data_IF_623033063873
#
_entry.id   IF_623033063873
#
_cell.length_a   1.000
_cell.length_b   1.000
_cell.length_c   1.000
_cell.angle_alpha   90.00
_cell.angle_beta   90.00
_cell.angle_gamma   90.00
#
_symmetry.space_group_name_H-M   'P 1'
#
loop_
_entity.id
_entity.type
_entity.pdbx_description
1 polymer ?
#
# COMPACT_ATOMS: atom_id res chain seq x y z
N UNK A 1 48.67 12.79 29.92
CA UNK A 1 47.45 11.88 30.37
C UNK A 1 46.48 12.04 31.05
N UNK A 2 46.41 13.26 31.82
CA UNK A 2 45.28 13.61 32.64
C UNK A 2 44.47 14.20 32.26
N UNK A 3 44.42 14.64 30.91
CA UNK A 3 43.37 15.33 30.22
C UNK A 3 42.25 14.31 30.04
N UNK A 4 42.92 13.37 29.19
CA UNK A 4 41.45 12.23 28.34
C UNK A 4 40.71 11.47 29.52
N UNK A 5 41.63 11.21 30.76
CA UNK A 5 40.56 10.30 31.92
C UNK A 5 39.18 11.54 32.20
N UNK A 6 39.54 13.00 32.55
CA UNK A 6 38.79 13.64 33.05
C UNK A 6 37.49 13.50 31.94
N UNK A 7 37.89 13.38 30.61
CA UNK A 7 36.70 13.47 29.59
C UNK A 7 35.73 12.40 30.14
N UNK A 8 36.73 11.26 30.10
CA UNK A 8 35.37 9.93 29.69
C UNK A 8 34.73 9.60 31.54
N UNK A 9 35.65 9.85 32.44
CA UNK A 9 34.82 10.24 33.71
C UNK A 9 33.59 10.80 33.82
N UNK A 10 33.68 12.19 33.26
CA UNK A 10 32.41 13.25 32.72
C UNK A 10 31.21 12.45 31.87
N UNK A 11 31.66 12.26 31.08
CA UNK A 11 30.68 11.42 29.96
C UNK A 11 30.15 10.29 30.90
N UNK A 12 31.05 9.28 31.42
CA UNK A 12 30.47 8.04 32.02
C UNK A 12 29.08 8.15 32.77
N UNK A 13 29.79 9.66 33.66
CA UNK A 13 28.84 10.11 34.89
C UNK A 13 27.57 10.83 34.34
N UNK A 14 27.56 10.85 32.99
CA UNK A 14 26.36 11.68 32.53
C UNK A 14 25.41 10.91 31.83
N UNK A 15 26.15 9.56 31.36
CA UNK A 15 25.44 8.74 30.46
C UNK A 15 24.57 7.66 31.82
N UNK A 16 25.85 7.53 33.11
CA UNK A 16 25.12 6.48 33.93
C UNK A 16 23.96 7.63 34.86
N UNK A 17 23.79 8.68 34.87
CA UNK A 17 22.85 9.18 35.31
C UNK A 17 21.67 9.66 34.50
N UNK A 18 22.15 10.01 33.27
CA UNK A 18 20.83 10.75 32.23
C UNK A 18 20.10 9.13 31.79
N UNK A 19 20.77 8.59 31.20
CA UNK A 19 19.77 7.29 30.94
C UNK A 19 18.88 6.61 31.51
N UNK A 20 19.50 6.45 33.09
CA UNK A 20 18.47 5.90 33.29
C UNK A 20 17.48 7.12 33.91
N UNK A 21 17.06 8.27 33.74
CA UNK A 21 16.53 9.24 33.90
C UNK A 21 15.44 9.49 32.56
N UNK A 22 15.89 9.46 31.71
CA UNK A 22 15.24 9.23 30.41
C UNK A 22 14.53 8.34 30.11
N UNK A 23 14.94 6.92 30.31
CA UNK A 23 14.39 4.88 30.52
C UNK A 23 13.25 5.38 31.70
N UNK A 24 13.43 6.02 32.77
CA UNK A 24 12.28 5.92 33.37
C UNK A 24 11.09 7.15 33.25
N UNK A 25 11.48 8.08 32.50
CA UNK A 25 10.73 9.09 32.45
C UNK A 25 9.81 8.46 30.92
N UNK A 26 10.78 7.92 30.21
CA UNK A 26 9.85 7.01 29.04
C UNK A 26 9.09 5.87 29.65
N UNK A 27 9.56 5.07 29.98
CA UNK A 27 9.24 4.67 31.32
C UNK A 27 7.73 4.60 32.07
N UNK A 28 7.99 5.56 32.81
CA UNK A 28 6.86 6.28 33.35
C UNK A 28 5.44 7.03 32.56
N UNK A 29 5.81 7.83 31.42
CA UNK A 29 5.51 8.14 29.96
C UNK A 29 4.66 6.99 29.31
N UNK A 30 4.95 6.46 29.16
CA UNK A 30 4.81 4.86 28.56
C UNK A 30 3.22 4.18 29.30
N UNK A 31 3.54 3.85 30.49
CA UNK A 31 2.48 3.41 31.64
C UNK A 31 1.52 4.49 32.27
N UNK A 32 2.01 5.99 32.01
CA UNK A 32 0.73 6.35 32.02
C UNK A 32 -0.13 6.85 30.88
N UNK A 33 0.14 6.43 29.52
CA UNK A 33 -0.62 6.30 28.70
C UNK A 33 -1.31 5.16 28.76
N UNK A 34 -0.87 4.20 29.07
CA UNK A 34 -1.63 2.99 29.24
C UNK A 34 -3.29 3.62 29.89
N UNK A 35 -3.01 3.93 30.95
CA UNK A 35 -4.47 4.38 32.03
C UNK A 35 -4.75 5.79 30.90
N UNK A 36 -4.63 6.70 30.40
CA UNK A 36 -4.77 7.53 29.43
C UNK A 36 -5.74 6.87 28.30
N UNK A 37 -5.00 5.81 27.42
CA UNK A 37 -5.87 4.88 26.51
C UNK A 37 -6.62 4.30 26.96
N UNK A 38 -6.95 4.05 28.33
CA UNK A 38 -7.82 2.89 28.83
C UNK A 38 -8.97 4.19 29.22
N UNK A 39 -8.31 5.45 29.05
CA UNK A 39 -9.49 6.38 30.18
C UNK A 39 -10.26 6.76 28.10
N UNK A 40 -9.69 7.06 27.49
CA UNK A 40 -9.77 7.52 26.37
C UNK A 40 -10.09 6.64 25.14
N UNK A 41 -10.02 5.61 25.40
CA UNK A 41 -11.15 4.09 24.53
C UNK A 41 -12.52 3.89 25.45
N UNK A 42 -12.39 4.63 26.70
CA UNK A 42 -13.26 5.05 27.13
C UNK A 42 -14.71 6.03 26.70
N UNK A 43 -14.42 6.97 26.01
CA UNK A 43 -14.36 8.21 25.77
C UNK A 43 -14.43 8.44 24.26
N UNK A 44 -13.80 7.52 23.15
CA UNK A 44 -13.73 7.44 21.68
C UNK A 44 -14.88 6.73 21.17
N UNK A 45 -15.99 6.79 21.91
CA UNK A 45 -16.87 6.18 21.16
C UNK A 45 -17.71 7.53 20.30
N UNK A 46 -17.59 8.76 20.83
CA UNK A 46 -18.61 9.56 20.10
C UNK A 46 -17.44 10.80 19.83
N UNK A 47 -16.17 10.80 19.23
CA UNK A 47 -15.29 11.98 18.83
C UNK A 47 -15.24 11.78 17.08
N UNK A 48 -15.58 12.91 17.05
CA UNK A 48 -15.47 12.89 15.27
C UNK A 48 -14.12 14.33 14.70
N UNK A 49 -13.05 13.03 13.71
CA UNK A 49 -11.95 13.89 13.78
C UNK A 49 -11.74 14.42 12.82
N UNK A 50 -13.03 15.07 12.12
CA UNK A 50 -12.82 16.11 11.25
C UNK A 50 -12.71 17.46 11.57
N UNK A 51 -13.05 17.82 13.05
CA UNK A 51 -13.05 18.73 13.47
C UNK A 51 -11.84 19.07 14.01
N UNK A 52 -11.14 18.01 14.68
CA UNK A 52 -9.51 17.73 15.67
C UNK A 52 -8.63 18.36 14.32
N UNK A 53 -9.04 18.22 13.04
CA UNK A 53 -7.78 18.83 11.69
C UNK A 53 -7.96 19.87 11.63
N UNK A 54 -9.32 20.49 11.96
CA UNK A 54 -9.43 22.22 11.45
C UNK A 54 -8.40 22.95 12.61
N UNK A 55 -8.35 22.73 13.80
CA UNK A 55 -8.10 23.16 14.72
C UNK A 55 -6.63 23.63 15.32
N UNK A 56 -5.56 22.77 14.49
CA UNK A 56 -4.60 23.03 14.44
C UNK A 56 -3.78 23.93 13.74
N UNK A 57 -3.69 25.34 14.20
CA UNK A 57 -2.96 26.51 13.21
C UNK A 57 -1.22 25.68 12.92
N UNK A 58 -1.02 25.62 11.74
CA UNK A 58 0.32 25.11 11.35
C UNK A 58 1.13 26.19 11.40
N UNK A 59 0.95 27.48 11.48
CA UNK A 59 1.84 28.51 11.18
C UNK A 59 2.63 28.71 13.11
N UNK A 60 1.86 28.37 13.83
CA UNK A 60 2.09 28.40 15.17
C UNK A 60 3.12 27.35 15.99
N UNK A 61 3.26 26.11 14.80
CA UNK A 61 4.01 25.03 15.71
C UNK A 61 4.87 25.10 14.71
N UNK A 62 5.26 26.10 13.25
CA UNK A 62 6.44 26.30 12.73
C UNK A 62 7.30 27.50 13.50
N UNK A 63 6.82 28.41 13.76
CA UNK A 63 7.13 29.29 14.79
C UNK A 63 8.28 28.88 16.06
N UNK A 64 7.40 27.91 16.46
CA UNK A 64 8.16 27.27 17.96
C UNK A 64 9.61 26.25 17.31
N UNK A 65 9.39 25.75 15.87
CA UNK A 65 10.60 24.81 15.42
C UNK A 65 11.71 25.72 14.62
N UNK A 66 11.46 26.39 14.08
CA UNK A 66 12.53 27.67 13.17
C UNK A 66 13.23 28.49 14.33
N UNK A 67 12.55 28.57 15.91
CA UNK A 67 13.86 29.85 16.37
C UNK A 67 14.99 28.86 17.05
N UNK A 68 15.17 27.65 16.88
CA UNK A 68 16.20 26.87 17.92
C UNK A 68 17.44 26.80 16.86
N UNK A 69 18.36 27.25 17.40
CA UNK A 69 19.83 27.59 16.77
C UNK A 69 19.97 26.03 16.47
N UNK A 70 19.82 25.46 17.44
CA UNK A 70 20.30 23.89 17.40
C UNK A 70 19.86 23.30 15.69
N UNK A 71 18.77 23.64 15.43
CA UNK A 71 17.76 23.30 14.57
C UNK A 71 18.48 23.54 13.21
N UNK A 72 19.06 24.98 13.36
CA UNK A 72 19.77 25.69 12.56
C UNK A 72 21.20 25.39 11.73
N UNK A 73 22.00 24.83 13.05
CA UNK A 73 22.87 24.43 13.07
C UNK A 73 23.06 23.24 12.33
N UNK A 74 21.88 22.47 12.70
CA UNK A 74 22.19 20.74 11.80
C UNK A 74 21.49 21.04 10.42
N UNK A 75 21.11 22.11 9.90
CA UNK A 75 20.74 22.62 8.42
C UNK A 75 22.46 22.39 7.56
N UNK A 76 22.92 23.33 8.21
CA UNK A 76 24.21 24.04 7.54
C UNK A 76 25.57 22.71 7.65
N UNK A 77 24.90 21.87 8.54
CA UNK A 77 26.24 20.93 8.50
C UNK A 77 26.17 19.72 7.55
N UNK A 78 25.36 19.83 6.17
CA UNK A 78 24.94 18.67 5.84
C UNK A 78 24.86 19.29 4.37
N UNK A 79 25.46 19.85 3.36
CA UNK A 79 26.00 20.05 2.44
C UNK A 79 27.34 19.41 1.90
N UNK A 80 27.33 18.03 1.74
CA UNK A 80 28.51 17.75 0.66
C UNK A 80 27.84 17.17 -0.17
N UNK A 81 28.48 18.21 -1.24
CA UNK A 81 28.03 17.75 -2.36
C UNK A 81 29.05 16.29 -3.07
N UNK A 82 28.21 15.12 -2.54
CA UNK A 82 28.20 13.97 -3.22
C UNK A 82 27.61 13.82 -4.91
N UNK A 83 28.42 13.31 -5.50
CA UNK A 83 27.74 12.94 -6.72
C UNK A 83 26.48 12.00 -7.23
N UNK A 84 24.87 12.46 -7.17
CA UNK A 84 23.40 11.97 -6.56
C UNK A 84 23.60 10.73 -7.38
N UNK A 85 23.83 9.76 -6.66
CA UNK A 85 23.95 8.43 -6.79
C UNK A 85 22.73 7.95 -7.58
N UNK A 86 22.69 7.39 -8.73
CA UNK A 86 21.73 6.58 -9.63
C UNK A 86 20.70 6.03 -8.26
N UNK A 87 19.42 6.38 -8.35
CA UNK A 87 18.07 5.53 -7.37
C UNK A 87 18.31 4.32 -7.56
N UNK A 88 18.17 3.84 -6.26
CA UNK A 88 18.03 2.49 -6.29
C UNK A 88 16.86 1.48 -7.55
N UNK A 89 17.48 1.14 -8.26
CA UNK A 89 16.03 -0.10 -8.94
C UNK A 89 15.44 -0.49 -7.90
N UNK A 90 14.33 -0.12 -7.51
CA UNK A 90 13.23 -0.34 -6.64
C UNK A 90 11.99 -1.70 -6.75
N UNK A 91 12.46 -2.10 -8.07
CA UNK A 91 11.01 -3.06 -8.54
C UNK A 91 12.20 -4.15 -9.18
N UNK A 92 11.05 -5.64 -8.96
CA UNK A 92 11.70 -6.93 -8.62
C UNK A 92 10.34 -7.98 -9.52
N UNK A 93 10.76 -8.71 -10.46
CA UNK A 93 9.21 -9.18 -10.65
C UNK A 93 9.51 -10.91 -10.62
N UNK A 94 8.54 -11.47 -10.28
CA UNK A 94 9.05 -13.21 -9.73
C UNK A 94 7.37 -13.54 -10.69
N UNK A 95 7.88 -14.82 -11.30
CA UNK A 95 6.92 -15.77 -11.53
C UNK A 95 6.78 -16.81 -10.60
N UNK A 96 5.39 -17.04 -10.26
CA UNK A 96 5.11 -17.76 -9.12
C UNK A 96 4.86 -19.32 -9.58
N UNK A 97 3.77 -18.92 -11.02
CA UNK A 97 3.54 -20.48 -11.56
C UNK A 97 3.57 -19.84 -13.10
N UNK A 98 4.10 -20.61 -14.16
CA UNK A 98 4.39 -20.67 -15.58
C UNK A 98 3.52 -21.83 -15.81
N UNK A 99 2.36 -22.29 -16.64
CA UNK A 99 2.00 -23.29 -17.65
C UNK A 99 3.08 -23.10 -18.74
N UNK A 100 3.73 -22.32 -19.17
CA UNK A 100 4.52 -22.77 -20.39
C UNK A 100 3.85 -22.02 -21.71
N UNK A 101 4.17 -21.46 -22.64
CA UNK A 101 3.73 -20.52 -23.71
C UNK A 101 2.58 -21.83 -24.47
N UNK A 102 2.42 -22.76 -24.92
CA UNK A 102 2.15 -23.38 -25.51
C UNK A 102 0.44 -23.69 -24.78
N UNK A 103 0.26 -23.39 -23.74
CA UNK A 103 -0.86 -23.45 -22.90
C UNK A 103 -1.46 -22.13 -22.12
N UNK A 104 -0.66 -21.47 -22.31
CA UNK A 104 -1.13 -19.91 -21.77
C UNK A 104 -1.74 -19.50 -21.95
N UNK A 105 -3.16 -19.19 -21.34
CA UNK A 105 -4.21 -18.27 -21.69
C UNK A 105 -4.29 -16.83 -20.81
N UNK A 106 -3.70 -16.64 -19.93
CA UNK A 106 -3.88 -15.86 -19.53
C UNK A 106 -2.48 -14.75 -18.33
N UNK A 107 -2.03 -13.93 -17.88
CA UNK A 107 -1.27 -13.26 -17.37
C UNK A 107 -1.89 -12.55 -15.95
N UNK A 108 -2.05 -13.44 -14.69
CA UNK A 108 -2.12 -12.73 -13.36
C UNK A 108 -1.35 -11.83 -12.78
N UNK A 109 -1.32 -10.86 -12.50
CA UNK A 109 -0.19 -9.97 -12.56
C UNK A 109 -0.49 -9.31 -10.50
N UNK A 110 -0.18 -9.45 -9.82
CA UNK A 110 0.22 -8.76 -8.13
C UNK A 110 0.91 -7.93 -7.87
N UNK A 111 0.20 -6.72 -7.88
CA UNK A 111 1.12 -5.69 -7.20
C UNK A 111 0.71 -5.07 -5.42
N UNK A 112 1.58 -5.26 -4.73
CA UNK A 112 1.31 -5.27 -2.75
C UNK A 112 1.39 -3.68 -2.78
N UNK A 113 0.69 -3.59 -1.73
CA UNK A 113 1.24 -1.82 -1.26
C UNK A 113 2.23 -1.34 -0.71
N UNK A 114 2.23 -0.12 0.44
CA UNK A 114 3.43 0.19 1.08
C UNK A 114 3.49 -0.61 2.01
N UNK A 115 4.91 -1.00 2.31
CA UNK A 115 5.47 -1.84 3.06
C UNK A 115 4.82 -2.99 3.23
N UNK A 116 4.23 -3.25 2.17
CA UNK A 116 3.91 -5.03 1.24
C UNK A 116 5.53 -5.64 1.20
N UNK A 117 4.92 -6.83 0.82
CA UNK A 117 5.93 -7.95 -0.17
C UNK A 117 5.24 -9.20 -0.53
N UNK A 118 5.08 -10.04 -1.13
CA UNK A 118 5.27 -11.25 -1.53
C UNK A 118 4.26 -12.12 -0.77
N UNK A 119 4.78 -12.34 0.50
CA UNK A 119 4.92 -13.49 1.70
C UNK A 119 4.12 -12.45 2.67
N UNK A 120 4.08 -10.89 2.56
CA UNK A 120 3.18 -10.08 3.77
C UNK A 120 1.95 -9.88 3.44
N UNK A 121 1.48 -9.60 2.04
CA UNK A 121 0.29 -9.30 1.48
C UNK A 121 -0.42 -10.67 0.87
N UNK A 122 0.22 -11.46 0.66
CA UNK A 122 -0.40 -12.16 -0.58
C UNK A 122 -0.43 -13.48 0.25
N UNK A 123 -0.67 -13.76 1.32
CA UNK A 123 -0.61 -15.30 2.32
C UNK A 123 -2.31 -15.42 2.55
N UNK A 124 -2.15 -16.41 3.47
CA UNK A 124 -3.45 -16.73 3.84
C UNK A 124 -4.13 -16.16 4.96
N UNK A 125 -4.79 -15.61 4.97
CA UNK A 125 -5.89 -15.00 5.95
C UNK A 125 -6.36 -15.56 7.07
N UNK A 126 -5.97 -15.13 8.52
CA UNK A 126 -5.79 -15.57 9.99
C UNK A 126 -7.18 -14.73 10.35
N UNK A 127 -8.42 -15.35 9.85
CA UNK A 127 -9.76 -14.38 10.62
C UNK A 127 -11.13 -14.96 10.75
N UNK A 128 -12.11 -14.66 11.54
CA UNK A 128 -13.37 -15.72 11.75
C UNK A 128 -14.20 -15.21 10.77
N UNK A 129 -14.63 -16.30 10.14
CA UNK A 129 -15.53 -16.23 8.68
C UNK A 129 -16.79 -15.95 9.27
N UNK A 130 -17.25 -16.78 10.33
CA UNK A 130 -18.69 -16.93 10.69
C UNK A 130 -19.15 -15.35 10.87
N UNK A 131 -18.95 -14.50 10.99
CA UNK A 131 -19.80 -12.79 10.46
C UNK A 131 -19.58 -12.02 9.69
N UNK A 132 -19.03 -12.52 8.56
CA UNK A 132 -18.47 -11.75 7.22
C UNK A 132 -19.89 -11.45 6.65
N UNK A 133 -20.27 -10.48 6.72
CA UNK A 133 -21.49 -9.87 5.26
C UNK A 133 -20.84 -9.11 4.53
N UNK A 134 -20.65 -9.43 3.28
CA UNK A 134 -19.77 -8.68 2.74
C UNK A 134 -21.34 -7.63 1.81
N UNK A 135 -20.96 -6.63 1.52
CA UNK A 135 -22.08 -6.21 1.09
C UNK A 135 -21.49 -5.27 -0.44
N UNK A 136 -22.66 -5.00 -1.67
CA UNK A 136 -22.13 -5.08 -2.72
C UNK A 136 -22.94 -3.12 -2.54
N UNK A 137 -21.96 -2.75 -2.74
CA UNK A 137 -22.35 -1.19 -2.61
C UNK A 137 -23.40 -0.64 -3.54
N UNK A 138 -23.03 -0.82 -4.81
CA UNK A 138 -23.78 -0.28 -6.07
C UNK A 138 -25.31 -1.17 -6.31
N UNK A 139 -25.49 -2.29 -5.53
CA UNK A 139 -26.71 -3.21 -6.25
C UNK A 139 -27.62 -3.27 -4.56
N UNK A 140 -27.28 -2.51 -3.13
CA UNK A 140 -27.93 -2.83 -2.13
C UNK A 140 -27.92 -4.11 -1.69
N UNK A 141 -27.09 -4.92 -2.11
CA UNK A 141 -26.99 -6.57 -2.00
C UNK A 141 -25.89 -7.09 -0.58
N UNK A 142 -26.93 -8.12 0.11
CA UNK A 142 -25.70 -8.39 0.75
C UNK A 142 -25.58 -10.22 0.98
N UNK A 143 -24.09 -10.21 0.95
CA UNK A 143 -23.92 -11.87 1.01
C UNK A 143 -23.41 -12.43 2.32
N UNK A 144 -23.67 -13.61 2.22
CA UNK A 144 -23.19 -14.37 3.28
C UNK A 144 -21.60 -14.99 2.86
N UNK A 145 -20.82 -15.32 3.32
CA UNK A 145 -19.74 -16.50 3.18
C UNK A 145 -19.86 -17.52 4.52
N UNK A 146 -20.06 -18.41 3.15
CA UNK A 146 -20.31 -19.65 3.97
C UNK A 146 -19.10 -20.39 4.74
N UNK A 147 -19.32 -20.64 5.79
CA UNK A 147 -17.84 -21.33 6.95
C UNK A 147 -17.83 -22.72 6.43
N UNK A 148 -16.08 -23.11 6.27
CA UNK A 148 -16.11 -24.66 6.28
C UNK A 148 -14.88 -24.55 7.00
N UNK A 149 -15.18 -25.60 7.86
CA UNK A 149 -13.58 -26.04 9.05
C UNK A 149 -12.77 -26.77 7.70
N UNK A 150 -11.82 -26.11 7.96
CA UNK A 150 -10.53 -26.78 7.25
C UNK A 150 -9.44 -27.47 7.82
N UNK A 151 -9.38 -28.56 7.73
CA UNK A 151 -7.77 -29.49 8.26
C UNK A 151 -6.62 -29.40 7.12
N UNK A 152 -6.43 -28.39 6.53
CA UNK A 152 -5.45 -28.60 5.39
C UNK A 152 -3.91 -27.53 5.52
N UNK A 153 -3.04 -28.27 5.29
CA UNK A 153 -2.16 -27.58 5.65
C UNK A 153 -2.04 -25.96 5.09
N UNK A 154 -1.49 -24.84 6.11
CA UNK A 154 -1.43 -23.28 5.68
C UNK A 154 -0.63 -23.10 4.44
N UNK A 155 -1.33 -22.30 3.27
CA UNK A 155 -0.50 -21.60 2.45
C UNK A 155 0.23 -20.25 2.98
N UNK A 156 1.41 -20.26 2.27
CA UNK A 156 2.25 -19.11 2.79
C UNK A 156 2.54 -17.78 1.90
N UNK A 157 1.92 -18.69 0.52
CA UNK A 157 1.57 -17.33 -0.65
C UNK A 157 0.42 -17.61 -1.65
N UNK A 158 -0.92 -17.58 -1.39
CA UNK A 158 -2.24 -18.40 -1.92
C UNK A 158 -2.17 -17.82 -3.35
N UNK A 159 -1.30 -17.01 -4.37
CA UNK A 159 -1.35 -16.62 -5.60
C UNK A 159 -0.86 -18.03 -6.28
N UNK A 160 0.47 -18.42 -5.61
CA UNK A 160 0.95 -19.59 -5.70
C UNK A 160 0.85 -20.91 -5.59
N UNK A 161 -0.22 -21.11 -4.29
CA UNK A 161 -0.43 -22.33 -3.85
C UNK A 161 -1.54 -22.95 -4.85
N UNK A 162 -2.64 -21.46 -4.70
CA UNK A 162 -4.06 -22.06 -4.96
C UNK A 162 -4.55 -21.86 -6.12
N UNK A 163 -4.07 -20.74 -7.25
CA UNK A 163 -4.78 -20.36 -8.46
C UNK A 163 -4.07 -21.63 -9.88
N UNK A 164 -2.68 -22.18 -9.43
CA UNK A 164 -2.33 -23.31 -10.49
C UNK A 164 -3.20 -24.07 -10.12
N UNK A 165 -4.20 -24.68 -9.27
CA UNK A 165 -5.24 -25.62 -9.21
C UNK A 165 -6.47 -25.22 -9.81
N UNK A 166 -6.46 -23.89 -9.79
CA UNK A 166 -8.14 -23.45 -10.05
C UNK A 166 -8.14 -22.81 -11.49
N UNK A 167 -6.73 -21.98 -11.76
CA UNK A 167 -6.46 -21.68 -13.02
C UNK A 167 -5.62 -22.19 -14.09
N UNK A 168 -5.20 -23.09 -14.18
CA UNK A 168 -3.92 -23.91 -14.47
C UNK A 168 -3.18 -23.97 -16.18
N UNK A 169 -4.60 -23.17 -16.63
CA UNK A 169 -3.67 -22.02 -18.02
C UNK A 169 -3.22 -20.59 -17.57
N UNK A 170 -3.11 -20.45 -16.56
CA UNK A 170 -2.53 -18.93 -16.05
C UNK A 170 -1.17 -18.69 -15.81
N UNK A 171 -0.46 -18.09 -16.39
CA UNK A 171 0.74 -17.70 -15.40
C UNK A 171 0.58 -16.63 -14.48
N UNK A 172 1.19 -16.97 -13.14
CA UNK A 172 1.14 -15.92 -12.48
C UNK A 172 2.06 -15.34 -11.99
N UNK A 173 2.18 -13.85 -11.65
CA UNK A 173 3.23 -13.18 -12.00
C UNK A 173 2.99 -11.64 -10.28
N UNK A 174 4.25 -11.79 -9.56
CA UNK A 174 4.44 -10.75 -8.73
C UNK A 174 5.52 -9.65 -9.05
N UNK A 175 5.17 -8.82 -8.91
CA UNK A 175 5.74 -7.50 -9.25
C UNK A 175 5.53 -7.07 -7.39
N UNK A 176 7.11 -7.18 -7.13
CA UNK A 176 7.47 -6.27 -6.13
C UNK A 176 7.83 -4.87 -6.50
N UNK A 177 7.62 -4.46 -5.55
CA UNK A 177 8.62 -2.90 -5.38
C UNK A 177 9.24 -2.57 -3.42
N UNK A 178 10.23 -1.92 -3.33
CA UNK A 178 10.59 -1.68 -2.46
C UNK A 178 9.78 -0.36 -1.50
N UNK A 179 10.18 -0.24 -0.40
CA UNK A 179 9.13 1.11 -0.13
C UNK A 179 9.77 1.57 1.19
N UNK A 180 10.05 3.11 1.38
CA UNK A 180 10.89 3.47 2.98
C UNK A 180 10.55 2.68 3.83
N UNK A 181 11.50 2.21 4.72
CA UNK A 181 11.43 1.63 6.00
C UNK A 181 10.23 2.64 7.04
N UNK A 182 10.80 4.01 6.96
CA UNK A 182 10.35 4.86 7.55
C UNK A 182 9.60 5.85 6.80
N UNK A 183 8.20 5.33 6.94
CA UNK A 183 6.84 6.40 6.40
C UNK A 183 7.03 8.06 6.55
N UNK A 184 7.68 8.00 7.68
CA UNK A 184 7.47 9.21 8.66
C UNK A 184 8.88 9.09 9.27
N UNK A 185 10.13 9.61 8.29
CA UNK A 185 11.13 9.45 9.03
C UNK A 185 11.37 10.73 9.59
N UNK A 186 12.07 10.54 11.01
CA UNK A 186 12.77 11.61 11.91
C UNK A 186 13.71 12.73 10.62
N UNK A 187 13.98 13.89 11.05
CA UNK A 187 14.47 15.10 9.90
C UNK A 187 15.91 14.84 10.28
N UNK A 188 16.70 14.25 11.14
CA UNK A 188 18.41 13.97 11.42
C UNK A 188 18.66 12.39 10.39
N UNK A 189 18.08 11.43 10.01
CA UNK A 189 18.03 10.59 9.53
C UNK A 189 18.47 10.69 7.92
N UNK A 190 19.53 10.47 7.25
CA UNK A 190 19.44 10.79 6.16
C UNK A 190 18.40 9.91 5.01
N UNK A 191 17.85 10.40 4.10
CA UNK A 191 16.96 9.89 3.12
C UNK A 191 17.86 8.53 1.90
N UNK A 192 16.94 8.41 1.96
CA UNK A 192 17.22 7.48 0.64
C UNK A 192 16.73 7.95 -0.75
N UNK A 193 18.04 7.93 -1.67
CA UNK A 193 17.62 8.40 -3.23
C UNK A 193 16.64 7.08 -3.69
N UNK A 194 15.34 7.77 -4.28
CA UNK A 194 14.40 6.45 -3.96
C UNK A 194 12.84 7.12 -5.38
N UNK A 195 13.53 6.05 -6.61
CA UNK A 195 12.36 6.55 -8.03
C UNK A 195 10.99 7.31 -7.29
N UNK A 196 10.14 7.82 -8.08
CA UNK A 196 9.13 8.29 -8.15
C UNK A 196 8.17 6.73 -9.26
N UNK A 197 6.86 7.33 -8.79
CA UNK A 197 5.45 6.64 -9.25
C UNK A 197 5.77 6.14 -10.39
N UNK A 198 5.65 7.29 -11.45
CA UNK A 198 5.55 7.06 -12.61
C UNK A 198 7.59 6.11 -13.39
N UNK A 199 8.29 6.66 -12.71
CA UNK A 199 9.62 5.49 -12.93
C UNK A 199 9.32 4.35 -13.04
N UNK A 200 8.94 4.25 -11.72
CA UNK A 200 8.69 2.66 -11.17
C UNK A 200 8.08 1.75 -11.75
N UNK A 201 6.86 2.73 -12.33
CA UNK A 201 5.99 1.77 -13.03
C UNK A 201 6.42 1.67 -14.96
N UNK A 202 7.54 2.17 -14.93
CA UNK A 202 8.03 2.29 -16.52
C UNK A 202 8.99 1.33 -15.93
N UNK A 203 9.81 0.89 -14.79
CA UNK A 203 10.60 -0.25 -14.23
C UNK A 203 9.71 -1.73 -14.17
N UNK A 204 8.63 -1.47 -13.93
CA UNK A 204 7.40 -2.76 -13.93
C UNK A 204 7.02 -3.01 -15.33
N UNK A 205 7.06 -1.75 -16.30
CA UNK A 205 6.62 -2.42 -17.93
C UNK A 205 6.86 -2.93 -18.49
N UNK A 206 8.61 -2.70 -17.79
CA UNK A 206 10.04 -3.16 -18.68
C UNK A 206 9.62 -4.44 -18.25
N UNK A 207 10.07 -4.75 -17.16
CA UNK A 207 10.64 -6.08 -16.24
C UNK A 207 8.78 -7.14 -16.91
N UNK A 208 7.75 -6.49 -17.16
CA UNK A 208 6.62 -7.28 -17.79
C UNK A 208 7.24 -7.45 -19.38
N UNK A 209 7.62 -6.75 -20.09
CA UNK A 209 8.18 -7.11 -21.47
C UNK A 209 8.96 -8.16 -21.79
N UNK A 210 10.05 -7.69 -20.72
CA UNK A 210 11.11 -8.64 -20.45
C UNK A 210 10.69 -10.40 -20.17
N UNK A 211 9.89 -10.34 -20.05
CA UNK A 211 8.82 -11.60 -19.74
C UNK A 211 7.61 -12.31 -20.92
N UNK A 212 8.05 -11.47 -21.95
CA UNK A 212 7.03 -11.61 -22.90
C UNK A 212 5.44 -11.33 -22.53
N UNK A 213 4.94 -10.48 -21.62
CA UNK A 213 3.80 -10.06 -20.98
C UNK A 213 2.82 -9.19 -22.09
N UNK A 214 1.71 -9.20 -22.40
CA UNK A 214 1.00 -8.85 -23.37
C UNK A 214 0.65 -9.34 -24.55
N UNK A 215 0.66 -10.84 -24.86
CA UNK A 215 0.41 -11.62 -25.79
C UNK A 215 -0.93 -12.21 -25.61
N UNK A 216 -1.27 -12.46 -24.25
CA UNK A 216 -2.65 -13.28 -23.25
C UNK A 216 -2.91 -12.18 -22.29
N UNK A 217 -4.38 -12.90 -22.73
CA UNK A 217 -5.35 -11.94 -21.34
C UNK A 217 -4.55 -11.42 -20.42
N UNK A 218 -4.78 -10.29 -19.80
CA UNK A 218 -4.17 -9.65 -18.61
C UNK A 218 -5.10 -9.45 -17.47
N UNK A 219 -4.99 -9.68 -16.16
CA UNK A 219 -6.07 -9.54 -15.22
C UNK A 219 -4.57 -8.92 -14.24
N UNK A 220 -5.01 -7.71 -13.41
CA UNK A 220 -4.43 -6.59 -12.12
C UNK A 220 -5.10 -7.20 -11.26
N UNK A 221 -4.11 -7.48 -10.09
CA UNK A 221 -4.45 -7.26 -8.80
C UNK A 221 -3.94 -6.65 -7.98
N UNK A 222 -4.46 -5.55 -7.57
CA UNK A 222 -3.50 -4.56 -6.69
C UNK A 222 -3.72 -3.85 -5.78
N UNK A 223 -3.23 -4.19 -4.63
CA UNK A 223 -3.43 -3.88 -3.22
C UNK A 223 -2.84 -2.42 -3.24
N UNK A 224 -3.83 -1.72 -2.30
CA UNK A 224 -3.59 0.00 -2.03
C UNK A 224 -2.54 0.39 -2.77
N UNK A 225 -1.36 1.00 -2.85
CA UNK A 225 -0.72 1.71 -3.50
C UNK A 225 -0.09 0.64 -4.86
N UNK A 226 -0.50 -0.58 -4.89
CA UNK A 226 -0.04 -1.42 -5.93
C UNK A 226 -1.44 -1.12 -6.93
N UNK A 227 -2.52 -1.08 -6.63
CA UNK A 227 -3.45 -0.37 -7.85
C UNK A 227 -3.06 0.61 -8.41
N UNK A 228 -2.19 1.81 -7.81
CA UNK A 228 -2.10 3.02 -8.59
C UNK A 228 -1.18 2.85 -9.67
N UNK A 229 -0.19 1.93 -8.86
CA UNK A 229 1.00 1.51 -9.96
C UNK A 229 -0.27 0.79 -11.60
N UNK A 230 -0.79 -0.25 -11.19
CA UNK A 230 -1.42 -0.80 -12.10
C UNK A 230 -2.37 0.38 -13.27
N UNK A 231 -3.17 1.25 -12.20
CA UNK A 231 -3.81 2.66 -13.04
C UNK A 231 -2.36 3.86 -13.76
N UNK A 232 -1.19 3.77 -13.30
CA UNK A 232 -0.16 4.32 -13.91
C UNK A 232 -0.01 3.54 -14.77
N UNK A 233 0.69 2.18 -14.72
CA UNK A 233 1.10 1.35 -16.33
C UNK A 233 -0.19 1.43 -17.56
N UNK A 234 -1.19 0.93 -17.03
CA UNK A 234 -2.54 1.26 -18.10
C UNK A 234 -2.31 2.50 -18.54
N UNK A 235 -2.20 4.00 -17.91
CA UNK A 235 -2.09 5.14 -18.41
C UNK A 235 -1.17 4.91 -18.95
N UNK A 236 -0.01 4.66 -19.19
CA UNK A 236 1.39 5.21 -20.13
C UNK A 236 1.26 4.00 -20.97
N UNK A 237 0.43 3.11 -20.58
CA UNK A 237 0.36 2.04 -22.07
C UNK A 237 -0.05 2.78 -23.27
N UNK A 238 -1.86 3.30 -23.09
CA UNK A 238 -2.38 4.30 -23.88
C UNK A 238 -1.75 5.38 -24.18
N UNK A 239 -1.33 6.44 -22.87
CA UNK A 239 -0.65 7.71 -24.39
C UNK A 239 0.36 7.60 -24.77
N UNK A 240 1.59 6.66 -24.74
CA UNK A 240 2.27 6.48 -25.45
C UNK A 240 2.11 5.24 -26.62
N UNK A 241 2.58 5.78 -28.16
CA UNK A 241 2.75 5.17 -29.24
C UNK A 241 3.81 4.29 -29.04
N UNK A 242 4.01 3.18 -28.36
CA UNK A 242 4.80 2.15 -28.47
C UNK A 242 4.17 1.16 -28.73
N UNK A 243 4.33 0.32 -29.63
CA UNK A 243 4.03 -1.16 -30.75
C UNK A 243 4.31 -2.18 -29.24
N UNK A 244 5.36 -1.85 -28.30
CA UNK A 244 5.80 -2.98 -27.76
C UNK A 244 4.94 -3.13 -26.52
N UNK A 245 4.64 -1.13 -25.65
CA UNK A 245 3.22 -0.89 -24.29
C UNK A 245 2.66 -1.33 -24.87
N UNK A 246 1.58 -0.46 -25.83
CA UNK A 246 0.35 -0.92 -26.40
C UNK A 246 -0.16 -2.06 -25.95
N UNK A 247 -0.03 -3.46 -26.32
CA UNK A 247 -0.61 -4.56 -26.03
C UNK A 247 -0.52 -4.85 -24.48
N UNK A 248 -0.12 -4.07 -23.75
CA UNK A 248 -0.40 -4.14 -21.90
C UNK A 248 -1.67 -3.56 -21.57
N UNK A 249 -2.56 -2.73 -22.16
CA UNK A 249 -3.78 -2.35 -22.54
C UNK A 249 -4.31 -2.76 -23.12
N UNK A 250 -4.10 -2.84 -24.60
CA UNK A 250 -5.11 -3.73 -25.58
C UNK A 250 -5.74 -5.50 -24.31
N UNK A 251 -4.75 -6.01 -24.12
CA UNK A 251 -4.90 -7.34 -23.86
C UNK A 251 -5.31 -7.37 -22.16
N UNK A 252 -5.44 -6.22 -21.43
CA UNK A 252 -6.27 -6.25 -20.46
C UNK A 252 -7.64 -6.06 -20.24
N UNK A 253 -7.75 -7.57 -19.40
CA UNK A 253 -9.06 -7.64 -19.80
C UNK A 253 -10.30 -7.50 -18.17
N UNK A 254 -9.26 -7.54 -17.43
CA UNK A 254 -9.89 -7.17 -15.65
C UNK A 254 -8.84 -6.54 -15.09
N UNK A 255 -9.47 -6.05 -13.86
CA UNK A 255 -8.89 -5.60 -12.74
C UNK A 255 -9.44 -5.79 -11.76
N UNK A 256 -8.69 -6.50 -10.59
CA UNK A 256 -8.98 -6.34 -9.37
C UNK A 256 -8.50 -5.48 -8.44
N UNK A 257 -9.33 -4.50 -7.61
CA UNK A 257 -8.88 -3.66 -6.82
C UNK A 257 -8.86 -4.26 -4.74
N UNK A 258 -7.94 -4.17 -4.60
CA UNK A 258 -8.19 -3.96 -2.49
C UNK A 258 -7.90 -2.60 -1.70
N UNK A 259 -8.69 -1.91 -1.80
CA UNK A 259 -8.32 -0.75 -1.01
C UNK A 259 -7.48 0.20 -1.27
N UNK A 260 -7.78 0.24 -2.90
CA UNK A 260 -7.19 1.16 -3.50
C UNK A 260 -7.17 2.66 -3.07
N UNK A 261 -6.38 3.49 -2.50
CA UNK A 261 -7.02 5.41 -2.45
C UNK A 261 -6.59 5.76 -3.83
N UNK A 262 -7.87 5.99 -4.45
CA UNK A 262 -8.12 6.47 -5.48
C UNK A 262 -7.98 8.24 -6.14
N UNK A 263 -8.20 8.93 -4.71
CA UNK A 263 -8.36 9.85 -4.80
C UNK A 263 -6.81 10.63 -3.13
N UNK A 264 -5.87 9.69 -2.88
CA UNK A 264 -5.06 9.10 -2.02
C UNK A 264 -5.81 9.22 -0.81
N UNK A 265 -4.88 9.32 0.24
CA UNK A 265 -5.27 8.48 1.66
C UNK A 265 -5.33 10.34 2.63
N UNK A 266 -6.34 10.58 3.31
CA UNK A 266 -6.21 11.66 4.92
C UNK A 266 -4.83 11.41 5.70
N UNK A 267 -4.68 9.46 5.61
CA UNK A 267 -3.43 9.81 6.70
C UNK A 267 -1.87 9.73 6.45
N UNK A 268 -2.25 9.61 4.89
CA UNK A 268 -0.93 10.01 3.74
C UNK A 268 -0.35 11.51 4.15
N UNK A 269 -1.66 12.28 4.69
CA UNK A 269 -1.31 13.67 4.31
C UNK A 269 -1.36 14.39 5.77
N UNK A 270 -1.03 13.20 6.91
CA UNK A 270 -0.62 13.94 8.43
C UNK A 270 0.56 13.99 8.38
N UNK A 271 0.66 15.28 8.71
CA UNK A 271 2.40 15.97 9.15
C UNK A 271 2.73 15.69 10.42
N UNK A 272 3.98 15.16 10.70
CA UNK A 272 4.23 14.92 12.45
C UNK A 272 5.66 16.12 12.34
N UNK A 273 5.63 17.04 12.97
CA UNK A 273 6.98 17.69 13.74
C UNK A 273 7.87 17.05 13.89
N UNK A 274 9.30 17.69 12.61
CA UNK A 274 10.39 16.86 13.01
C UNK A 274 10.42 15.47 12.59
N UNK A 275 9.77 15.28 11.59
CA UNK A 275 9.47 14.28 10.69
C UNK A 275 9.20 14.85 9.12
N UNK A 276 9.92 14.09 8.52
CA UNK A 276 9.94 14.21 6.87
C UNK A 276 9.22 12.78 6.47
N UNK A 277 7.94 13.04 5.36
CA UNK A 277 7.25 11.95 4.90
C UNK A 277 8.26 11.25 3.47
N UNK A 278 8.26 10.28 3.80
CA UNK A 278 8.62 9.02 2.32
C UNK A 278 8.17 9.49 1.47
N UNK A 279 8.50 9.26 -0.23
CA UNK A 279 7.84 9.22 -1.28
C UNK A 279 6.99 8.75 -1.78
N UNK A 280 7.26 7.52 -1.11
CA UNK A 280 5.82 6.78 -1.11
C UNK A 280 4.43 7.75 -0.63
N UNK A 281 4.71 8.02 0.52
CA UNK A 281 3.90 8.85 1.29
C UNK A 281 2.76 9.47 0.33
N UNK A 282 4.20 10.42 0.60
CA UNK A 282 4.02 12.08 -0.60
C UNK A 282 3.05 12.44 -1.85
N UNK A 283 3.17 10.68 -2.53
CA UNK A 283 2.44 10.23 -3.30
C UNK A 283 0.72 9.77 -3.82
N UNK A 284 0.65 9.51 -1.93
CA UNK A 284 -0.60 9.48 -2.35
C UNK A 284 -1.56 10.33 -1.07
N UNK A 285 -0.78 11.52 -0.84
CA UNK A 285 -1.94 12.64 0.24
C UNK A 285 -3.09 12.68 -0.58
N UNK A 286 -3.78 12.76 0.55
CA UNK A 286 -5.48 13.34 -0.03
C UNK A 286 -5.19 14.25 -0.63
N UNK A 287 -5.86 14.47 -1.98
CA UNK A 287 -5.91 15.57 -3.26
C UNK A 287 -4.26 15.89 -3.71
N UNK A 288 -3.61 15.20 -4.06
CA UNK A 288 -2.47 15.53 -4.38
C UNK A 288 -2.55 15.26 -5.86
N UNK A 289 -1.89 16.81 -6.23
CA UNK A 289 -2.47 16.65 -7.75
C UNK A 289 -1.63 15.32 -9.04
N UNK A 290 -0.69 14.83 -8.47
CA UNK A 290 -0.42 13.64 -8.89
C UNK A 290 -1.40 12.46 -9.37
N UNK A 291 -1.98 12.05 -7.95
CA UNK A 291 -3.20 11.01 -8.47
C UNK A 291 -4.03 11.32 -8.33
N UNK A 292 -5.40 12.41 -8.50
CA UNK A 292 -6.01 13.21 -8.77
C UNK A 292 -5.70 13.14 -9.94
N UNK A 293 -4.81 13.82 -11.06
CA UNK A 293 -4.15 13.41 -12.42
C UNK A 293 -4.39 12.22 -12.97
N UNK A 294 -3.71 11.02 -12.48
CA UNK A 294 -3.98 9.77 -13.00
C UNK A 294 -5.26 8.79 -12.73
N UNK A 295 -6.06 9.53 -11.75
CA UNK A 295 -7.54 9.14 -11.92
C UNK A 295 -7.99 9.32 -12.77
N UNK A 296 -8.05 10.84 -12.57
CA UNK A 296 -8.96 11.17 -14.08
C UNK A 296 -8.34 10.68 -15.33
N UNK A 297 -7.02 10.65 -15.82
CA UNK A 297 -6.44 9.98 -16.93
C UNK A 297 -7.45 8.70 -16.98
N UNK A 298 -7.10 7.88 -16.00
CA UNK A 298 -8.01 6.31 -15.97
C UNK A 298 -8.85 5.96 -16.43
N UNK A 299 -9.97 7.41 -16.08
CA UNK A 299 -11.52 7.06 -16.17
C UNK A 299 -11.64 7.71 -17.29
N UNK A 300 -10.59 8.83 -18.37
CA UNK A 300 -11.46 8.94 -19.86
C UNK A 300 -10.63 7.71 -20.46
N UNK A 301 -9.64 7.13 -20.30
CA UNK A 301 -9.58 6.34 -20.85
C UNK A 301 -10.30 4.98 -20.94
N UNK A 302 -11.36 5.09 -19.93
CA UNK A 302 -12.30 3.88 -19.33
C UNK A 302 -13.52 4.45 -20.59
N UNK A 303 -13.85 5.62 -20.14
CA UNK A 303 -15.29 6.40 -20.94
C UNK A 303 -14.77 6.50 -22.13
N UNK A 304 -13.99 6.79 -22.48
CA UNK A 304 -13.43 7.06 -24.08
C UNK A 304 -13.41 5.69 -25.35
N UNK A 305 -13.44 4.13 -23.88
CA UNK A 305 -13.28 3.07 -24.68
C UNK A 305 -11.70 2.20 -24.85
N UNK A 306 -11.33 3.51 -24.96
CA UNK A 306 -9.60 3.38 -25.02
C UNK A 306 -9.07 2.03 -24.34
N UNK A 307 -9.54 1.51 -22.89
CA UNK A 307 -9.11 1.07 -21.91
C UNK A 307 -10.72 0.24 -21.69
N UNK A 308 -10.95 -1.19 -21.98
CA UNK A 308 -12.35 -1.86 -22.35
C UNK A 308 -12.14 -3.08 -21.08
N UNK A 309 -12.77 -2.85 -20.10
CA UNK A 309 -11.62 -3.83 -18.88
C UNK A 309 -12.81 -4.09 -17.79
N UNK A 310 -12.93 -5.08 -17.19
CA UNK A 310 -14.16 -5.12 -15.71
C UNK A 310 -13.34 -4.59 -14.61
N UNK A 311 -13.83 -3.96 -13.79
CA UNK A 311 -13.26 -3.84 -12.17
C UNK A 311 -14.05 -4.45 -11.38
N UNK A 312 -13.16 -4.54 -10.41
CA UNK A 312 -14.02 -5.03 -8.85
C UNK A 312 -13.11 -4.23 -7.75
N UNK A 313 -13.83 -3.71 -7.26
CA UNK A 313 -13.48 -3.08 -6.27
C UNK A 313 -13.33 -3.67 -4.61
N UNK A 314 -12.60 -4.03 -3.96
CA UNK A 314 -12.97 -4.53 -2.26
C UNK A 314 -12.38 -3.66 -1.08
N UNK A 315 -13.70 -2.79 -0.55
CA UNK A 315 -13.20 -1.56 0.46
C UNK A 315 -13.48 -2.17 1.67
N UNK A 316 -12.15 -1.71 2.67
CA UNK A 316 -11.98 -2.35 4.19
C UNK A 316 -13.29 -1.42 4.86
N UNK A 317 -13.60 -2.39 5.64
CA UNK A 317 -15.05 -1.69 6.08
C UNK A 317 -14.34 -1.15 8.04
N UNK A 318 -13.52 -2.38 8.40
CA UNK A 318 -12.74 -2.30 9.57
C UNK A 318 -11.82 -1.44 10.01
N UNK A 319 -11.30 -0.76 10.72
CA UNK A 319 -10.31 -0.07 10.67
C UNK A 319 -9.15 -1.00 11.07
N UNK A 320 -7.86 -0.42 10.81
CA UNK A 320 -6.48 -1.06 10.84
C UNK A 320 -5.79 -0.77 12.11
N UNK A 321 -5.38 -1.48 12.66
CA UNK A 321 -3.82 -1.25 14.13
C UNK A 321 -3.43 -0.86 13.53
N UNK A 322 -2.40 0.99 13.84
CA UNK A 322 -1.62 1.03 13.32
C UNK A 322 -0.30 2.00 14.43
N UNK A 323 0.73 0.79 14.62
CA UNK A 323 0.94 1.51 16.14
C UNK A 323 -0.11 0.93 17.35
N UNK A 324 -0.45 1.96 18.16
CA UNK A 324 -1.29 1.86 19.09
C UNK A 324 -2.43 2.56 18.73
N UNK A 325 -2.95 2.92 17.51
CA UNK A 325 -4.42 3.53 17.20
C UNK A 325 -4.97 2.82 16.06
N UNK A 326 -6.47 2.45 16.32
CA UNK A 326 -6.80 2.33 15.03
C UNK A 326 -7.32 3.41 13.84
N UNK A 327 -6.95 3.13 12.75
CA UNK A 327 -7.56 4.28 11.69
C UNK A 327 -7.71 3.85 10.43
N UNK A 328 -8.57 4.33 10.18
CA UNK A 328 -8.84 4.17 8.57
C UNK A 328 -7.54 4.74 7.84
N UNK A 329 -7.41 3.48 7.12
CA UNK A 329 -6.15 4.01 6.03
C UNK A 329 -6.98 4.21 4.45
N UNK A 330 -7.93 3.86 3.96
CA UNK A 330 -8.97 4.48 2.86
C UNK A 330 -9.90 4.77 3.39
N UNK A 331 -10.34 6.15 2.62
CA UNK A 331 -11.92 6.46 3.36
C UNK A 331 -12.56 5.61 1.94
N UNK A 332 -14.12 5.29 2.50
CA UNK A 332 -14.82 4.63 1.26
C UNK A 332 -15.11 5.81 -0.26
N UNK A 333 -15.16 7.06 -0.10
CA UNK A 333 -14.70 7.93 -1.09
C UNK A 333 -13.57 7.74 -1.92
N UNK A 334 -12.16 7.63 -1.17
CA UNK A 334 -11.48 7.36 -1.91
C UNK A 334 -11.15 5.92 -2.29
N UNK A 335 -12.03 5.24 -2.08
CA UNK A 335 -11.66 3.43 -2.39
C UNK A 335 -12.35 3.00 -3.56
N UNK A 336 -13.59 4.10 -3.62
CA UNK A 336 -14.33 3.93 -4.90
C UNK A 336 -13.98 4.19 -5.86
N UNK A 337 -13.03 3.38 -6.98
CA UNK A 337 -13.24 3.44 -8.38
C UNK A 337 -14.01 4.30 -9.41
N UNK A 338 -14.95 4.65 -8.95
CA UNK A 338 -16.02 5.14 -9.72
C UNK A 338 -16.33 3.79 -11.01
N UNK A 339 -15.51 3.12 -11.40
CA UNK A 339 -16.28 2.20 -12.41
C UNK A 339 -16.83 0.71 -12.04
N UNK A 340 -17.15 -0.05 -12.58
CA UNK A 340 -17.22 -1.71 -12.25
C UNK A 340 -18.17 -1.58 -10.79
N UNK A 341 -17.72 -2.88 -10.60
CA UNK A 341 -18.64 -3.54 -9.34
C UNK A 341 -17.81 -3.11 -8.08
N UNK A 342 -18.31 -2.39 -6.91
CA UNK A 342 -17.65 -2.44 -5.62
C UNK A 342 -18.45 -3.29 -4.33
N UNK A 343 -17.33 -3.75 -3.77
CA UNK A 343 -17.92 -4.54 -2.60
C UNK A 343 -17.02 -3.89 -1.18
N UNK A 344 -18.38 -3.60 0.04
CA UNK A 344 -17.51 -3.13 1.21
C UNK A 344 -17.54 -4.57 1.86
N UNK A 345 -16.41 -5.02 2.24
CA UNK A 345 -15.86 -6.22 2.88
C UNK A 345 -14.87 -6.02 4.52
N UNK A 346 -15.94 -6.57 5.54
CA UNK A 346 -15.59 -6.86 7.12
C UNK A 346 -14.40 -6.78 7.66
N UNK A 347 -13.37 -6.36 6.75
CA UNK A 347 -11.83 -6.72 7.03
C UNK A 347 -11.11 -5.17 7.06
N UNK A 348 -10.02 -5.59 7.85
CA UNK A 348 -9.07 -4.59 7.76
C UNK A 348 -8.10 -3.95 6.44
N UNK A 349 -7.90 -3.17 6.58
CA UNK A 349 -6.73 -2.51 5.29
C UNK A 349 -5.73 -3.99 5.21
N UNK A 350 -5.51 -4.61 6.09
CA UNK A 350 -4.13 -5.59 6.07
C UNK A 350 -4.65 -6.62 5.21
N UNK A 351 -5.81 -7.14 5.58
CA UNK A 351 -6.61 -8.39 5.70
C UNK A 351 -7.37 -8.84 4.64
N UNK A 352 -7.63 -7.62 3.90
CA UNK A 352 -8.93 -7.37 2.56
C UNK A 352 -7.72 -8.02 1.63
N UNK A 353 -6.71 -8.25 1.31
CA UNK A 353 -6.01 -9.38 0.24
C UNK A 353 -5.85 -10.17 0.22
N UNK A 354 -6.39 -10.90 1.95
CA UNK A 354 -5.45 -12.25 2.37
C UNK A 354 -7.14 -13.15 3.13
N UNK A 355 -7.46 -13.60 1.27
CA UNK A 355 -8.38 -14.99 1.28
C UNK A 355 -8.07 -15.71 2.51
N UNK A 356 -9.36 -16.62 3.16
CA UNK A 356 -8.92 -17.49 4.44
C UNK A 356 -8.78 -18.68 3.97
N UNK A 357 -9.49 -19.22 2.78
CA UNK A 357 -8.99 -20.40 1.56
C UNK A 357 -9.76 -20.13 0.62
N UNK A 358 -9.61 -21.13 -0.37
CA UNK A 358 -10.15 -21.32 -2.09
C UNK A 358 -11.75 -20.77 -1.90
N UNK A 359 -12.61 -21.18 -0.98
CA UNK A 359 -14.18 -21.12 -0.90
C UNK A 359 -14.26 -19.51 -0.61
N UNK A 360 -12.97 -18.60 -0.22
CA UNK A 360 -13.51 -17.61 0.28
C UNK A 360 -14.29 -16.80 -1.07
N UNK A 361 -14.71 -15.61 -0.68
CA UNK A 361 -15.47 -14.69 -1.28
C UNK A 361 -14.49 -13.63 -2.53
N UNK A 362 -13.89 -13.12 -1.78
CA UNK A 362 -11.93 -12.05 -2.36
C UNK A 362 -11.95 -13.51 -2.98
N UNK A 363 -11.47 -14.43 -2.98
CA UNK A 363 -10.92 -15.36 -4.34
C UNK A 363 -11.60 -16.03 -5.04
N UNK A 364 -12.59 -16.27 -4.98
CA UNK A 364 -13.56 -16.79 -6.30
C UNK A 364 -14.03 -15.71 -6.89
N UNK A 365 -14.24 -14.36 -6.95
CA UNK A 365 -14.23 -13.20 -7.66
C UNK A 365 -13.16 -13.03 -8.37
N UNK A 366 -12.20 -13.96 -8.19
CA UNK A 366 -11.12 -13.74 -8.83
C UNK A 366 -10.74 -14.93 -9.68
N UNK A 367 -11.33 -16.31 -9.34
CA UNK A 367 -11.35 -17.38 -9.98
C UNK A 367 -12.20 -17.24 -11.07
N UNK A 368 -13.48 -16.36 -11.17
CA UNK A 368 -14.38 -16.37 -11.76
C UNK A 368 -14.12 -15.52 -13.06
N UNK A 369 -13.82 -13.97 -12.72
CA UNK A 369 -13.24 -12.92 -13.30
C UNK A 369 -11.96 -13.75 -14.62
N UNK A 370 -11.01 -14.44 -13.69
CA UNK A 370 -9.94 -15.36 -14.32
C UNK A 370 -10.76 -16.26 -15.76
N UNK A 371 -11.24 -16.80 -15.34
CA UNK A 371 -12.15 -18.52 -15.81
C UNK A 371 -13.16 -17.32 -16.88
N UNK A 372 -13.83 -16.45 -17.00
CA UNK A 372 -15.12 -15.51 -18.09
C UNK A 372 -13.80 -15.10 -18.81
N UNK A 373 -13.01 -14.73 -18.51
CA UNK A 373 -11.94 -13.97 -19.86
C UNK A 373 -10.88 -14.42 -20.45
N UNK A 374 -10.89 -15.81 -19.83
CA UNK A 374 -10.11 -16.96 -20.81
C UNK A 374 -10.53 -17.89 -21.36
N UNK A 375 -11.74 -17.94 -21.03
CA UNK A 375 -12.58 -19.02 -21.68
C UNK A 375 -13.57 -18.33 -22.79
N UNK A 376 -13.00 -17.04 -23.05
CA UNK A 376 -14.12 -16.06 -24.26
C UNK A 376 -12.70 -16.12 -25.75
N UNK A 377 -11.85 -17.04 -25.78
CA UNK A 377 -11.09 -16.91 -26.84
C UNK A 377 -11.43 -18.12 -27.64
#
# INVERSE_FOLDING_TARGET
MGTTLNKVQVVSSYLGLVVPILVSIYYSWANKQRHIINHIRKQISTVDFELLFSTINVGDVLQVTVSNKLVRSLFYLRQDQQLKPCPEKSVNCEVLHDPGEEVREADIIFIHGIKGALHKTWKQGIWHLGQLQVLNMKEDTTWDVKTVELGEERSVCWPKDWLPKDCPTARVIALNYTTDPYLWRPFFFSKHNRTNMEERAWEMIHNLLELGVGKHSIIWVGHSKGGLYVKQMLVNACEMPDEKVTPLAKNTKAIMFYSVPHRGSPLASFNLPLFRQSIELTEVQKNCKEVLTLHTKFLNLLSSKQLDVEIKSFIETRLTLMGILYVRIVSEESADAEMGEMYGVPLDHRNICKPKNRECFLYKELVNMVQDKCASL
#
